data_IF_369135041464
#
_entry.id   IF_369135041464
#
_cell.length_a   1.000
_cell.length_b   1.000
_cell.length_c   1.000
_cell.angle_alpha   90.00
_cell.angle_beta   90.00
_cell.angle_gamma   90.00
#
_symmetry.space_group_name_H-M   'P 1'
#
loop_
_entity.id
_entity.type
_entity.pdbx_description
1 polymer ?
#
# COMPACT_ATOMS: atom_id res chain seq x y z
N UNK A 1 -10.51 -30.62 11.39
CA UNK A 1 -10.74 -29.73 10.27
C UNK A 1 -10.56 -28.37 10.84
N UNK A 2 -9.17 -27.86 10.01
CA UNK A 2 -8.64 -26.51 9.91
C UNK A 2 -8.92 -25.59 9.56
N UNK A 3 -9.83 -24.71 10.15
CA UNK A 3 -10.76 -23.41 9.58
C UNK A 3 -10.11 -21.95 9.47
N UNK A 4 -8.74 -21.96 9.59
CA UNK A 4 -8.30 -20.78 9.55
C UNK A 4 -7.49 -20.62 8.64
N UNK A 5 -6.67 -19.91 7.81
CA UNK A 5 -5.99 -19.61 7.49
C UNK A 5 -4.74 -18.28 8.54
N UNK A 6 -3.71 -19.70 8.65
CA UNK A 6 -2.62 -18.68 9.32
C UNK A 6 -1.43 -18.62 8.91
N UNK A 7 -1.15 -17.34 8.88
CA UNK A 7 0.41 -17.07 8.52
C UNK A 7 0.90 -17.21 9.91
N UNK A 8 2.27 -18.02 9.52
CA UNK A 8 2.68 -17.78 11.11
C UNK A 8 4.26 -16.90 10.60
N UNK A 9 4.01 -15.98 10.33
CA UNK A 9 4.79 -14.94 9.63
C UNK A 9 4.92 -13.95 10.02
N UNK A 10 5.91 -12.44 10.17
CA UNK A 10 5.97 -11.53 10.86
C UNK A 10 4.45 -10.46 10.43
N UNK A 11 4.20 -9.18 11.17
CA UNK A 11 2.87 -8.76 10.81
C UNK A 11 3.51 -7.54 9.77
N UNK A 12 2.09 -7.63 8.60
CA UNK A 12 2.26 -6.63 7.78
C UNK A 12 2.39 -5.14 8.01
N UNK A 13 3.17 -4.68 7.61
CA UNK A 13 3.54 -3.33 7.66
C UNK A 13 2.77 -2.27 7.32
N UNK A 14 2.50 -1.15 7.87
CA UNK A 14 1.65 0.27 7.30
C UNK A 14 2.59 1.17 7.35
N UNK A 15 3.40 1.70 6.48
CA UNK A 15 4.09 2.52 5.96
C UNK A 15 3.27 3.97 6.37
N UNK A 16 3.80 5.32 4.92
CA UNK A 16 3.18 6.43 5.46
C UNK A 16 1.71 5.99 4.80
N UNK A 17 1.14 6.89 5.34
CA UNK A 17 -0.42 7.12 5.60
C UNK A 17 -0.84 8.47 5.20
N UNK A 18 -1.90 9.00 4.49
CA UNK A 18 -2.03 10.37 4.72
C UNK A 18 -2.34 10.99 6.19
N UNK A 19 -1.59 12.20 6.63
CA UNK A 19 -1.77 12.83 7.91
C UNK A 19 -3.26 13.39 8.29
N UNK A 20 -3.65 12.98 9.63
CA UNK A 20 -4.89 13.17 10.13
C UNK A 20 -5.48 14.82 9.69
N UNK A 21 -5.13 15.42 8.99
CA UNK A 21 -5.83 16.66 8.06
C UNK A 21 -5.51 16.19 7.11
N UNK A 22 -5.56 15.32 6.20
CA UNK A 22 -5.32 15.18 4.64
C UNK A 22 -4.25 16.00 4.16
N UNK A 23 -2.94 16.37 4.91
CA UNK A 23 -1.79 16.69 4.21
C UNK A 23 -1.03 15.51 3.88
N UNK A 24 0.18 15.90 3.31
CA UNK A 24 0.76 15.06 3.07
C UNK A 24 1.89 14.15 4.24
N UNK A 25 2.25 13.12 4.56
CA UNK A 25 3.43 12.54 5.43
C UNK A 25 4.17 13.93 5.89
N UNK A 26 4.46 13.93 7.13
CA UNK A 26 5.28 15.12 7.56
C UNK A 26 5.40 16.68 7.28
N UNK A 27 4.10 17.11 6.53
CA UNK A 27 3.86 18.52 6.10
C UNK A 27 3.98 19.28 7.36
N UNK A 28 3.57 19.10 9.01
CA UNK A 28 3.65 19.37 9.97
C UNK A 28 4.58 19.64 10.54
N UNK A 29 6.14 19.21 10.06
CA UNK A 29 6.78 19.24 10.31
C UNK A 29 7.75 20.36 9.24
N UNK A 30 6.91 20.55 8.49
CA UNK A 30 8.01 21.68 7.60
C UNK A 30 8.59 20.72 6.43
N UNK A 31 8.65 19.63 6.54
CA UNK A 31 9.35 18.26 5.80
C UNK A 31 8.45 17.47 5.42
N UNK A 32 7.66 17.78 4.47
CA UNK A 32 6.62 16.79 3.42
C UNK A 32 7.34 16.22 2.89
N UNK A 33 7.08 14.67 3.08
CA UNK A 33 7.70 13.73 2.20
C UNK A 33 6.31 13.00 1.05
N UNK A 34 7.08 12.20 0.16
CA UNK A 34 5.89 12.03 -0.94
C UNK A 34 5.78 13.06 -1.67
N UNK A 35 5.59 12.95 -3.23
CA UNK A 35 4.64 14.12 -3.65
C UNK A 35 3.43 13.81 -3.99
N UNK A 36 3.06 12.17 -3.15
CA UNK A 36 1.82 11.69 -2.99
C UNK A 36 1.30 11.32 -1.51
N UNK A 37 0.62 11.39 -1.23
CA UNK A 37 -0.59 10.67 0.51
C UNK A 37 -1.15 12.02 1.05
N UNK A 38 -1.91 12.65 -0.17
CA UNK A 38 -2.76 13.72 0.10
C UNK A 38 -4.21 13.63 -0.14
N UNK A 39 -4.91 13.60 0.60
CA UNK A 39 -6.67 13.44 0.90
C UNK A 39 -6.90 12.54 1.43
N UNK A 40 -5.82 11.62 2.20
CA UNK A 40 -6.68 10.75 3.34
C UNK A 40 -7.06 9.36 2.74
N UNK A 41 -6.29 8.76 1.45
CA UNK A 41 -7.03 7.86 0.09
C UNK A 41 -6.04 6.85 -0.34
N UNK A 42 -4.72 7.69 0.35
CA UNK A 42 -3.04 6.75 0.09
C UNK A 42 -2.79 5.93 1.36
N UNK A 43 -1.95 4.95 1.12
CA UNK A 43 -1.31 3.80 1.84
C UNK A 43 -0.39 3.16 1.11
N UNK A 44 1.25 3.42 1.94
CA UNK A 44 2.03 2.53 1.52
C UNK A 44 2.24 1.49 3.03
N UNK A 45 2.14 0.09 1.97
CA UNK A 45 2.05 -1.09 3.07
C UNK A 45 3.87 -1.85 2.89
N UNK A 46 3.98 -2.11 3.31
CA UNK A 46 5.46 -2.70 4.00
C UNK A 46 5.44 -4.02 3.02
N UNK A 47 6.37 -4.48 2.02
CA UNK A 47 6.41 -5.64 1.81
C UNK A 47 6.43 -7.07 3.06
N UNK A 48 5.88 -8.00 3.06
CA UNK A 48 5.51 -9.05 3.89
C UNK A 48 6.92 -10.12 3.57
N UNK A 49 7.46 -10.44 4.56
CA UNK A 49 8.96 -11.16 4.68
C UNK A 49 8.30 -12.89 4.84
N UNK A 50 9.10 -13.42 3.87
CA UNK A 50 8.99 -15.29 4.57
C UNK A 50 9.72 -15.78 5.47
N UNK A 51 10.39 -15.10 5.94
CA UNK A 51 11.41 -15.32 6.73
C UNK A 51 11.19 -14.95 8.31
N UNK A 52 11.69 -14.92 9.54
CA UNK A 52 11.98 -14.19 11.16
C UNK A 52 12.70 -13.30 10.48
N UNK A 53 13.27 -12.28 9.74
CA UNK A 53 13.44 -11.15 9.80
C UNK A 53 12.68 -10.37 10.88
N UNK A 54 13.36 -9.47 11.55
CA UNK A 54 13.02 -8.11 12.39
C UNK A 54 12.20 -6.76 11.95
N UNK A 55 13.24 -6.84 10.78
CA UNK A 55 12.86 -5.89 9.50
C UNK A 55 12.06 -6.07 8.84
N UNK A 56 10.34 -5.09 8.72
CA UNK A 56 9.71 -5.66 7.76
C UNK A 56 10.15 -4.61 6.79
N UNK A 57 10.78 -3.41 6.77
CA UNK A 57 11.60 -2.74 5.77
C UNK A 57 12.97 -2.65 5.47
N UNK A 58 12.97 -3.62 4.15
CA UNK A 58 14.38 -4.07 3.51
C UNK A 58 14.47 -4.38 2.47
N UNK A 59 14.94 -4.09 1.38
CA UNK A 59 15.23 -4.59 0.44
C UNK A 59 15.28 -5.92 -0.04
N UNK A 60 14.06 -5.78 -0.94
CA UNK A 60 13.86 -7.06 -1.22
C UNK A 60 13.97 -7.84 -2.60
N UNK A 61 15.02 -6.74 -3.17
CA UNK A 61 15.56 -7.27 -4.81
C UNK A 61 16.60 -6.15 -5.31
N UNK A 62 17.75 -6.48 -6.00
CA UNK A 62 18.90 -5.69 -6.18
C UNK A 62 18.27 -5.16 -7.18
N UNK A 63 18.64 -3.76 -7.08
CA UNK A 63 18.19 -2.71 -7.38
C UNK A 63 19.39 -1.99 -8.95
N UNK A 64 18.43 -1.99 -9.74
CA UNK A 64 19.00 -1.84 -11.09
C UNK A 64 18.76 0.13 -11.45
N UNK A 65 19.93 0.56 -12.07
CA UNK A 65 19.42 2.14 -12.52
C UNK A 65 19.18 1.75 -13.79
N UNK A 66 18.30 2.21 -14.24
CA UNK A 66 17.74 2.17 -15.86
C UNK A 66 17.49 3.49 -16.45
N UNK A 67 17.59 4.30 -15.50
CA UNK A 67 18.28 6.50 -16.08
C UNK A 67 18.63 7.01 -15.28
N UNK A 68 19.10 7.57 -15.28
CA UNK A 68 19.97 8.77 -14.42
C UNK A 68 19.17 9.11 -12.87
N UNK A 69 18.12 8.66 -12.68
CA UNK A 69 17.03 8.74 -11.32
C UNK A 69 16.31 7.58 -11.17
N UNK A 70 16.21 6.60 -12.06
CA UNK A 70 15.21 5.91 -12.36
C UNK A 70 15.64 4.45 -11.69
N UNK A 71 15.51 3.97 -10.53
CA UNK A 71 15.84 2.95 -9.85
C UNK A 71 14.59 1.67 -9.89
N UNK A 72 14.59 0.24 -10.50
CA UNK A 72 14.43 -0.30 -10.55
C UNK A 72 14.72 -1.51 -9.87
N UNK A 73 13.52 -3.19 -9.89
CA UNK A 73 14.20 -4.25 -9.34
C UNK A 73 15.01 -5.02 -10.39
N UNK A 74 16.10 -5.51 -10.69
CA UNK A 74 16.37 -6.60 -11.61
C UNK A 74 15.49 -7.99 -11.52
N UNK A 75 15.03 -7.97 -13.04
CA UNK A 75 14.24 -9.31 -13.31
C UNK A 75 14.82 -10.22 -12.23
N UNK A 76 13.96 -11.22 -11.50
CA UNK A 76 14.20 -12.58 -10.66
C UNK A 76 15.20 -12.54 -9.77
N UNK A 77 15.12 -11.24 -8.94
CA UNK A 77 16.08 -11.10 -7.93
C UNK A 77 15.06 -10.57 -6.25
N UNK A 78 13.72 -10.89 -7.03
CA UNK A 78 13.23 -10.59 -5.71
C UNK A 78 13.31 -11.67 -4.87
N UNK A 79 13.41 -11.58 -3.38
CA UNK A 79 13.94 -12.29 -2.58
C UNK A 79 13.45 -12.37 -1.20
N UNK A 80 12.83 -13.43 -0.87
CA UNK A 80 12.39 -13.60 0.59
C UNK A 80 10.74 -12.89 0.83
N UNK A 81 10.10 -12.54 -0.20
CA UNK A 81 8.74 -12.21 -0.06
C UNK A 81 7.59 -13.05 0.08
N UNK A 82 7.05 -12.82 1.25
CA UNK A 82 5.80 -13.81 1.10
C UNK A 82 4.10 -13.42 0.46
N UNK A 83 4.81 -13.86 -1.17
CA UNK A 83 3.73 -13.08 -2.22
C UNK A 83 2.51 -13.65 -2.35
N UNK A 84 2.51 -15.32 -1.62
CA UNK A 84 1.17 -15.65 -1.54
C UNK A 84 0.66 -14.69 -0.51
N UNK A 85 1.10 -14.41 0.91
CA UNK A 85 0.41 -13.65 1.85
C UNK A 85 0.14 -12.19 1.57
N UNK A 86 0.81 -11.77 0.55
CA UNK A 86 0.42 -10.47 -0.05
C UNK A 86 -0.21 -10.44 -1.31
N UNK A 87 -0.31 -11.25 -1.98
CA UNK A 87 -1.46 -11.47 -2.79
C UNK A 87 -2.58 -11.75 -2.19
N UNK A 88 -2.92 -12.60 -1.04
CA UNK A 88 -4.52 -12.86 -0.27
C UNK A 88 -4.19 -11.80 0.24
N UNK A 89 -3.38 -10.96 0.83
CA UNK A 89 -4.02 -9.93 1.45
C UNK A 89 -4.67 -8.93 0.36
N UNK A 90 -3.86 -8.35 -0.67
CA UNK A 90 -4.50 -7.69 -1.44
C UNK A 90 -5.82 -8.43 -2.32
N UNK A 91 -6.11 -9.75 -2.44
CA UNK A 91 -7.25 -9.97 -2.63
C UNK A 91 -8.34 -9.47 -1.66
N UNK A 92 -8.14 -9.36 -0.27
CA UNK A 92 -9.38 -8.95 0.72
C UNK A 92 -9.49 -7.69 0.43
N UNK A 93 -8.91 -6.58 0.17
CA UNK A 93 -8.78 -5.22 -0.07
C UNK A 93 -10.56 -5.25 -0.96
N UNK A 94 -9.90 -5.66 -2.21
CA UNK A 94 -10.52 -5.98 -3.22
C UNK A 94 -12.24 -6.59 -3.53
N UNK A 95 -12.13 -8.01 -2.85
CA UNK A 95 -13.66 -8.72 -2.90
C UNK A 95 -13.94 -9.09 -1.27
N UNK A 96 -13.09 -8.61 -0.26
CA UNK A 96 -13.82 -8.82 1.03
C UNK A 96 -13.27 -10.11 1.94
N UNK A 97 -13.39 -10.43 2.92
CA UNK A 97 -12.95 -11.67 3.99
C UNK A 97 -13.97 -12.76 3.41
N UNK A 98 -12.75 -13.76 3.32
CA UNK A 98 -13.56 -14.99 3.50
C UNK A 98 -14.32 -15.56 4.38
N UNK A 99 -15.31 -15.73 5.22
CA UNK A 99 -15.61 -16.19 6.51
C UNK A 99 -15.37 -17.46 6.27
N UNK A 100 -14.35 -17.84 7.60
CA UNK A 100 -13.97 -19.30 7.95
C UNK A 100 -12.48 -19.18 7.11
N UNK A 101 -11.99 -18.39 6.36
CA UNK A 101 -11.18 -18.77 5.10
C UNK A 101 -11.36 -19.39 3.91
N UNK A 102 -12.37 -19.25 3.67
CA UNK A 102 -13.19 -20.15 2.77
C UNK A 102 -13.93 -19.27 1.18
N UNK A 103 -13.75 -19.67 0.34
CA UNK A 103 -14.51 -18.81 -0.96
C UNK A 103 -15.95 -19.04 -0.48
N UNK A 104 -16.42 -17.81 -0.97
CA UNK A 104 -18.60 -17.87 -1.01
C UNK A 104 -18.80 -17.86 -2.52
N UNK A 105 -19.08 -18.71 -2.61
CA UNK A 105 -19.81 -18.75 -4.39
C UNK A 105 -20.79 -18.04 -4.59
N UNK A 106 -21.51 -17.60 -3.68
CA UNK A 106 -23.05 -16.72 -4.04
C UNK A 106 -22.26 -15.48 -3.51
N UNK A 107 -22.40 -14.34 -4.41
CA UNK A 107 -21.95 -13.24 -4.75
C UNK A 107 -22.60 -12.20 -3.39
N UNK A 108 -23.91 -12.30 -3.05
CA UNK A 108 -24.85 -11.71 -2.62
C UNK A 108 -24.58 -11.73 -0.97
N UNK A 109 -23.62 -13.13 -0.66
CA UNK A 109 -23.48 -13.81 0.67
C UNK A 109 -22.02 -13.63 0.89
N UNK A 110 -21.80 -12.36 -0.10
CA UNK A 110 -19.76 -12.03 0.69
C UNK A 110 -19.88 -10.75 1.38
N UNK A 111 -19.30 -10.42 2.29
CA UNK A 111 -18.57 -9.47 3.49
C UNK A 111 -18.95 -8.35 2.53
N UNK A 112 -18.18 -8.55 1.04
CA UNK A 112 -17.88 -7.21 -0.10
C UNK A 112 -16.17 -6.93 0.24
N UNK A 113 -16.07 -5.99 -0.08
CA UNK A 113 -14.19 -5.34 -0.13
C UNK A 113 -14.08 -4.95 1.16
N UNK A 114 -12.81 -4.88 1.71
CA UNK A 114 -12.45 -4.56 2.94
C UNK A 114 -12.16 -3.01 2.58
N UNK A 115 -11.96 -2.48 1.21
CA UNK A 115 -11.91 -0.92 0.95
C UNK A 115 -12.07 -1.13 -0.74
N UNK A 116 -12.85 0.09 -1.38
CA UNK A 116 -12.89 0.30 -2.71
C UNK A 116 -11.56 0.84 -3.56
N UNK A 117 -10.15 -0.13 -3.78
CA UNK A 117 -9.22 -0.26 -4.26
C UNK A 117 -9.27 0.53 -5.74
N UNK A 118 -8.52 1.66 -6.32
CA UNK A 118 -8.50 2.31 -7.28
C UNK A 118 -7.00 1.80 -8.12
N UNK A 119 -5.89 1.93 -7.21
CA UNK A 119 -4.51 1.52 -8.36
C UNK A 119 -3.70 0.87 -6.84
N UNK A 120 -3.01 0.05 -7.30
CA UNK A 120 -1.80 -0.45 -6.50
C UNK A 120 -0.38 -0.06 -7.70
N UNK A 121 0.48 0.87 -6.82
CA UNK A 121 1.73 0.94 -7.46
C UNK A 121 3.12 0.23 -6.60
N UNK A 122 3.48 -0.67 -7.43
CA UNK A 122 4.85 -1.32 -7.20
C UNK A 122 5.69 -1.43 -8.10
N UNK A 123 7.06 -1.73 -7.72
CA UNK A 123 7.90 -2.39 -9.04
C UNK A 123 7.51 -3.63 -9.78
N UNK A 124 7.70 -3.56 -11.07
CA UNK A 124 7.33 -4.34 -12.77
C UNK A 124 7.60 -6.03 -11.97
N UNK A 125 8.69 -6.32 -11.34
CA UNK A 125 9.31 -7.06 -10.44
C UNK A 125 8.28 -8.08 -9.62
N UNK A 126 8.20 -7.26 -8.62
CA UNK A 126 6.99 -7.49 -7.27
C UNK A 126 5.64 -8.09 -8.57
N UNK A 127 4.92 -6.86 -9.23
CA UNK A 127 3.81 -7.33 -10.08
C UNK A 127 3.89 -8.52 -10.16
N UNK A 128 4.96 -9.56 -11.25
CA UNK A 128 5.51 -10.39 -11.64
C UNK A 128 5.41 -12.02 -10.61
N UNK A 129 5.87 -11.65 -9.36
CA UNK A 129 5.51 -12.54 -8.30
C UNK A 129 4.39 -12.70 -7.69
N UNK A 130 3.18 -11.47 -7.40
CA UNK A 130 2.17 -11.31 -7.53
C UNK A 130 1.23 -12.14 -7.91
N UNK A 131 1.35 -12.04 -9.69
CA UNK A 131 0.99 -12.54 -10.51
C UNK A 131 0.78 -13.90 -10.99
N UNK A 132 2.27 -14.52 -10.51
CA UNK A 132 2.46 -15.98 -10.46
C UNK A 132 1.91 -17.07 -8.96
N UNK A 133 1.69 -15.81 -8.34
CA UNK A 133 1.16 -16.84 -6.94
C UNK A 133 -0.18 -16.69 -7.22
N UNK A 134 -1.07 -15.91 -7.99
CA UNK A 134 -2.56 -15.80 -7.86
C UNK A 134 -3.57 -17.31 -8.54
N UNK A 135 -2.52 -17.93 -9.49
CA UNK A 135 -3.55 -19.56 -9.94
C UNK A 135 -3.62 -20.40 -8.84
N UNK A 136 -2.38 -20.55 -7.73
CA UNK A 136 -2.57 -21.38 -6.97
C UNK A 136 -3.45 -21.00 -5.39
N UNK A 137 -3.57 -19.50 -5.26
CA UNK A 137 -4.81 -19.34 -4.64
C UNK A 137 -6.54 -19.20 -4.93
N UNK A 138 -6.50 -19.13 -6.61
CA UNK A 138 -7.50 -19.56 -6.78
C UNK A 138 -7.82 -20.82 -6.88
N UNK A 139 -6.92 -21.76 -7.57
CA UNK A 139 -7.25 -23.25 -7.29
C UNK A 139 -7.72 -23.71 -5.85
N UNK A 140 -7.02 -22.83 -4.44
CA UNK A 140 -7.17 -23.21 -2.81
C UNK A 140 -8.86 -22.67 -3.25
N UNK A 141 -9.09 -22.38 -3.71
CA UNK A 141 -10.52 -21.29 -3.36
C UNK A 141 -10.18 -20.36 -2.54
N UNK A 142 -8.99 -19.72 -2.47
CA UNK A 142 -8.44 -18.57 -1.24
C UNK A 142 -8.92 -17.42 -1.65
N UNK A 143 -9.50 -16.81 -3.20
CA UNK A 143 -10.02 -15.79 -3.65
C UNK A 143 -10.56 -15.84 -4.50
N UNK A 144 -12.13 -15.00 -4.92
CA UNK A 144 -12.91 -14.97 -5.46
C UNK A 144 -12.26 -14.57 -7.43
N UNK A 145 -13.04 -14.94 -8.29
CA UNK A 145 -12.62 -14.41 -9.56
C UNK A 145 -12.74 -12.83 -9.43
N UNK A 146 -12.91 -12.16 -9.28
CA UNK A 146 -12.87 -10.61 -9.26
C UNK A 146 -11.98 -10.31 -9.05
N UNK A 147 -11.14 -10.41 -7.27
CA UNK A 147 -9.81 -10.46 -7.20
C UNK A 147 -8.74 -11.37 -8.20
N UNK A 148 -9.13 -12.18 -8.26
CA UNK A 148 -7.83 -12.68 -9.43
C UNK A 148 -7.93 -11.90 -10.82
N UNK A 149 -8.70 -11.37 -10.91
CA UNK A 149 -8.86 -10.47 -12.69
C UNK A 149 -8.34 -9.22 -11.62
N UNK A 150 -8.60 -8.56 -10.94
CA UNK A 150 -7.96 -7.11 -10.81
C UNK A 150 -6.76 -7.28 -10.19
N UNK A 151 -6.24 -8.49 -9.68
CA UNK A 151 -4.91 -8.33 -9.77
C UNK A 151 -4.02 -9.21 -11.18
N UNK A 152 -4.67 -9.54 -11.90
CA UNK A 152 -4.09 -9.98 -13.35
C UNK A 152 -3.79 -9.02 -14.33
N UNK A 153 -3.28 -8.97 -15.17
CA UNK A 153 -2.93 -8.42 -16.88
C UNK A 153 -3.14 -7.42 -16.53
N UNK A 154 -4.36 -6.82 -16.83
CA UNK A 154 -5.10 -6.12 -17.02
C UNK A 154 -5.83 -4.72 -15.65
N UNK A 155 -4.98 -5.39 -14.37
CA UNK A 155 -6.20 -5.65 -12.94
C UNK A 155 -5.78 -3.88 -12.72
N UNK A 156 -5.66 -3.47 -11.48
CA UNK A 156 -5.05 -2.54 -10.27
C UNK A 156 -3.44 -2.48 -10.35
N UNK A 157 -2.92 -3.28 -10.80
CA UNK A 157 -1.20 -3.21 -10.21
C UNK A 157 -0.40 -2.66 -11.90
N UNK A 158 0.01 -1.33 -11.18
CA UNK A 158 0.76 -0.70 -11.84
C UNK A 158 2.27 -0.17 -11.46
N UNK A 159 3.39 -0.98 -12.38
CA UNK A 159 4.10 -0.62 -12.40
C UNK A 159 4.87 0.93 -12.15
N UNK A 160 5.66 1.39 -10.71
CA UNK A 160 6.46 1.87 -10.16
C UNK A 160 7.62 2.29 -9.94
N UNK A 161 8.42 2.91 -10.41
CA UNK A 161 10.33 2.89 -10.04
C UNK A 161 10.15 3.69 -8.69
N UNK A 162 9.07 4.35 -7.88
CA UNK A 162 9.73 5.11 -7.05
C UNK A 162 9.39 4.01 -5.88
N UNK A 163 8.72 2.86 -6.25
CA UNK A 163 8.27 1.77 -4.91
C UNK A 163 9.13 0.32 -4.79
N UNK A 164 9.98 0.26 -4.47
CA UNK A 164 10.89 -1.01 -4.66
C UNK A 164 10.89 -1.71 -3.04
N UNK A 165 10.36 -1.13 -2.17
CA UNK A 165 10.35 -2.02 -1.28
C UNK A 165 8.84 -1.47 -0.07
N UNK A 166 8.03 -1.09 -1.07
CA UNK A 166 6.88 -0.99 -0.54
C UNK A 166 5.76 -1.58 -1.33
N UNK A 167 4.52 -1.18 -1.25
CA UNK A 167 3.19 -1.33 -2.37
C UNK A 167 2.73 0.61 -1.76
N UNK A 168 2.07 1.16 -2.82
CA UNK A 168 1.87 2.10 -2.23
C UNK A 168 0.27 2.05 -3.02
N UNK A 169 -0.89 2.27 -2.31
CA UNK A 169 -2.32 1.68 -2.66
C UNK A 169 -3.11 3.06 -2.42
N UNK A 170 -3.79 3.37 -3.42
CA UNK A 170 -5.08 4.37 -3.90
C UNK A 170 -6.37 3.87 -3.83
N UNK A 171 -7.10 3.88 -3.14
CA UNK A 171 -8.71 4.19 -2.64
C UNK A 171 -9.16 5.23 -2.80
N UNK A 172 -10.31 4.44 -3.84
CA UNK A 172 -11.69 5.48 -3.96
C UNK A 172 -12.17 5.46 -3.09
N UNK A 173 -13.45 7.18 -2.98
CA UNK A 173 -13.88 7.97 -2.11
C UNK A 173 -14.12 9.20 -1.92
N UNK A 174 -14.44 9.90 -0.95
CA UNK A 174 -14.28 11.76 -0.68
C UNK A 174 -12.86 11.43 -0.34
N UNK A 175 -12.40 12.66 -0.50
CA UNK A 175 -11.56 13.17 0.28
C UNK A 175 -11.37 13.83 0.93
N UNK A 176 -10.72 13.55 2.06
CA UNK A 176 -10.53 13.88 3.51
C UNK A 176 -10.50 15.55 3.41
N UNK A 177 -11.74 16.29 3.29
CA UNK A 177 -11.68 17.48 3.61
C UNK A 177 -11.64 17.84 5.00
N UNK A 178 -10.31 19.08 5.00
CA UNK A 178 -10.60 19.50 7.01
C UNK A 178 -11.01 20.57 6.56
N UNK A 179 -12.60 20.47 7.24
CA UNK A 179 -13.04 21.66 7.62
C UNK A 179 -12.03 23.01 8.16
N UNK A 180 -12.44 23.80 7.36
CA UNK A 180 -11.80 25.32 7.99
C UNK A 180 -11.61 25.49 9.49
N UNK A 181 -12.25 25.01 10.21
CA UNK A 181 -12.11 24.81 11.71
C UNK A 181 -10.82 24.52 12.72
N UNK A 182 -11.02 23.17 11.39
CA UNK A 182 -9.69 22.03 11.79
C UNK A 182 -8.42 22.13 11.30
N UNK A 183 -8.71 23.13 10.15
CA UNK A 183 -6.93 23.68 9.53
C UNK A 183 -6.13 24.22 10.83
N UNK A 184 -5.45 23.52 11.38
CA UNK A 184 -4.15 24.51 12.25
C UNK A 184 -3.89 25.49 11.12
N UNK A 185 -3.51 26.44 11.75
CA UNK A 185 -2.87 27.65 11.16
C UNK A 185 -1.16 27.09 11.82
N UNK A 186 -0.98 26.87 10.06
CA UNK A 186 0.84 26.27 10.32
C UNK A 186 1.48 27.82 11.27
N UNK A 187 2.60 27.08 11.96
CA UNK A 187 2.98 28.20 13.00
C UNK A 187 3.72 28.90 11.52
N UNK A 188 3.75 30.24 11.64
CA UNK A 188 4.40 31.02 11.16
C UNK A 188 5.96 30.39 10.88
N UNK A 189 6.00 30.35 9.27
CA UNK A 189 7.69 30.02 9.48
C UNK A 189 9.17 31.07 9.89
N UNK A 190 9.94 30.68 9.97
CA UNK A 190 11.19 31.23 10.91
C UNK A 190 11.05 32.44 10.09
N UNK A 191 11.07 32.63 8.66
CA UNK A 191 10.94 33.84 7.87
C UNK A 191 9.86 34.62 8.13
N UNK A 192 9.03 34.23 8.38
CA UNK A 192 7.90 35.21 8.20
C UNK A 192 7.38 35.76 9.33
N UNK A 193 7.83 34.90 10.68
CA UNK A 193 8.14 35.43 11.92
C UNK A 193 9.62 36.86 12.03
N UNK A 194 10.84 36.79 11.68
CA UNK A 194 11.19 37.88 10.73
C UNK A 194 10.55 38.90 10.47
N UNK A 195 10.20 38.57 9.47
CA UNK A 195 9.31 39.36 8.52
C UNK A 195 7.89 40.22 9.49
N UNK A 196 7.77 39.61 10.14
CA UNK A 196 6.75 40.43 11.47
C UNK A 196 7.16 41.43 12.11
N UNK A 197 8.32 41.62 11.85
CA UNK A 197 9.32 42.46 13.04
C UNK A 197 8.87 42.37 14.82
N UNK A 198 9.42 43.08 15.49
CA UNK A 198 9.41 42.87 17.01
C UNK A 198 8.15 44.23 16.54
N UNK A 199 6.98 43.72 17.05
CA UNK A 199 5.80 44.60 17.64
C UNK A 199 6.10 45.80 18.77
N UNK A 200 6.68 46.55 19.17
CA UNK A 200 7.32 46.99 19.72
C UNK A 200 6.13 47.66 20.59
N UNK A 201 6.39 47.48 22.18
CA UNK A 201 5.18 47.89 22.95
C UNK A 201 5.88 49.44 23.55
#
# INVERSE_FOLDING_TARGET
RQTRIRFKSNAIAIGDATQWNGDRPATDRGKPRHIHHAEGREVDIGLPSSDDSPSLLRRRCEGVLVEQDELKCAPGTVRDLDVRRLAYFLSLLIDGPTPGGRHVADAARRPGPLAVVETILTDQAYIDEIRKALPALRRKRWIHDEAYGALGEEGLLRPSSWHVDHLHIQFQGERAEVPAVLRFQAEPSPAERKAAGPTGG
#
